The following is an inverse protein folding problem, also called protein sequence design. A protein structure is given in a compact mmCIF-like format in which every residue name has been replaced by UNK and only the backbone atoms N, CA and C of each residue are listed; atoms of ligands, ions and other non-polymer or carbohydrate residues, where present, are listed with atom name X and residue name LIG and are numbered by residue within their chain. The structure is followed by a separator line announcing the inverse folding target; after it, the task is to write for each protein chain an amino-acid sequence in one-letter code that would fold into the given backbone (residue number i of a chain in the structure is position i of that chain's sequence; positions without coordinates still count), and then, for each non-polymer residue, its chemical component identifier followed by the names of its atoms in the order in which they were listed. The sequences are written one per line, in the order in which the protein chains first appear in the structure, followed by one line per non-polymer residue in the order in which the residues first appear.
data_IF_969672586088
#
_entry.id   IF_969672586088
#
_cell.length_a   1.000
_cell.length_b   1.000
_cell.length_c   1.000
_cell.angle_alpha   90.00
_cell.angle_beta   90.00
_cell.angle_gamma   90.00
#
_symmetry.space_group_name_H-M   'P 1'
#
loop_
_entity.id
_entity.type
_entity.pdbx_description
1 polymer ?
#
# COMPACT_ATOMS: atom_id res chain seq x y z
N UNK A 1 24.62 30.58 -24.23
CA UNK A 1 23.49 29.35 -23.40
C UNK A 1 22.50 30.06 -22.65
N UNK A 2 21.18 29.32 -23.27
CA UNK A 2 19.84 29.42 -22.74
C UNK A 2 19.75 29.29 -21.42
N UNK A 3 18.61 29.66 -20.31
CA UNK A 3 18.65 29.31 -18.78
C UNK A 3 17.69 27.44 -18.86
N UNK A 4 18.31 26.84 -19.99
CA UNK A 4 18.21 25.30 -20.02
C UNK A 4 19.40 24.59 -19.32
N UNK A 5 18.87 23.48 -18.40
CA UNK A 5 20.12 22.68 -17.79
C UNK A 5 20.20 21.39 -18.29
N UNK A 6 19.11 20.76 -19.01
CA UNK A 6 19.10 20.03 -19.83
C UNK A 6 18.42 19.86 -20.81
N UNK A 7 18.40 18.91 -22.46
CA UNK A 7 17.84 19.00 -23.54
C UNK A 7 18.04 17.87 -24.35
N UNK A 8 17.06 17.60 -25.57
CA UNK A 8 17.11 16.72 -26.02
C UNK A 8 15.88 15.40 -25.54
N UNK A 9 15.21 16.01 -24.45
CA UNK A 9 14.32 15.42 -23.60
C UNK A 9 12.73 14.90 -24.42
N UNK A 10 12.43 13.75 -24.39
CA UNK A 10 11.15 13.61 -25.07
C UNK A 10 10.10 13.77 -24.11
N UNK A 11 9.92 12.70 -23.22
CA UNK A 11 9.27 12.60 -21.86
C UNK A 11 9.18 12.25 -20.61
N UNK A 12 9.92 13.54 -20.23
CA UNK A 12 10.65 13.13 -18.77
C UNK A 12 9.30 13.18 -17.61
N UNK A 13 8.78 12.43 -17.24
CA UNK A 13 7.87 12.36 -16.11
C UNK A 13 7.79 12.63 -14.54
N UNK A 14 9.11 11.80 -14.23
CA UNK A 14 9.76 11.81 -12.99
C UNK A 14 10.95 12.35 -12.87
N UNK A 15 11.41 13.34 -12.21
CA UNK A 15 12.51 13.73 -11.62
C UNK A 15 13.05 13.82 -10.08
N UNK A 16 14.17 13.69 -9.65
CA UNK A 16 14.11 13.58 -8.27
C UNK A 16 15.81 13.95 -7.99
N UNK A 17 16.29 14.23 -6.85
CA UNK A 17 17.65 14.71 -6.41
C UNK A 17 18.10 13.18 -5.88
N UNK A 18 19.25 12.58 -5.81
CA UNK A 18 20.25 11.77 -4.84
C UNK A 18 20.36 12.70 -3.65
N UNK A 19 19.50 11.96 -2.40
CA UNK A 19 19.88 12.92 -1.26
C UNK A 19 21.37 12.80 -0.50
N UNK A 20 22.54 11.95 -1.07
CA UNK A 20 23.91 11.61 -0.58
C UNK A 20 24.77 12.27 -1.64
N UNK A 21 24.34 12.65 -3.06
CA UNK A 21 25.10 13.17 -4.03
C UNK A 21 24.86 14.67 -4.31
N UNK A 22 23.38 14.59 -4.80
CA UNK A 22 23.07 16.25 -4.92
C UNK A 22 22.51 15.75 -6.45
N UNK A 23 23.17 14.60 -6.82
CA UNK A 23 23.06 14.27 -8.57
C UNK A 23 20.90 14.40 -9.05
N UNK A 24 20.96 14.87 -9.78
CA UNK A 24 19.64 14.32 -10.57
C UNK A 24 19.82 13.88 -10.72
N UNK A 25 18.34 12.85 -11.26
CA UNK A 25 17.83 11.97 -11.75
C UNK A 25 16.25 12.26 -12.29
N UNK A 26 16.23 11.70 -13.73
CA UNK A 26 14.55 11.61 -14.60
C UNK A 26 14.50 9.69 -14.76
N UNK A 27 13.23 9.98 -14.71
CA UNK A 27 12.47 8.57 -15.96
C UNK A 27 12.12 9.35 -17.12
N UNK A 28 12.55 9.22 -18.37
CA UNK A 28 12.06 9.23 -19.58
C UNK A 28 11.59 8.23 -20.12
N UNK A 29 9.89 8.75 -21.18
CA UNK A 29 9.34 7.82 -21.72
C UNK A 29 9.23 7.53 -22.96
N UNK A 30 9.93 6.92 -23.97
CA UNK A 30 10.19 6.39 -25.39
C UNK A 30 8.43 6.81 -25.97
N UNK A 31 9.04 6.86 -27.13
CA UNK A 31 7.65 7.11 -28.45
C UNK A 31 7.19 5.07 -28.22
N UNK A 32 7.92 4.26 -29.31
CA UNK A 32 7.57 3.22 -29.95
C UNK A 32 8.50 2.27 -28.77
N UNK A 33 9.55 2.77 -28.62
CA UNK A 33 10.56 1.76 -28.15
C UNK A 33 11.53 2.51 -27.27
N UNK A 34 12.12 1.74 -26.14
CA UNK A 34 12.98 1.90 -25.06
C UNK A 34 12.10 3.49 -24.10
N UNK A 35 12.11 2.89 -23.15
CA UNK A 35 11.60 3.78 -21.54
C UNK A 35 13.56 4.34 -21.09
N UNK A 36 13.50 4.72 -20.66
CA UNK A 36 14.76 5.40 -20.09
C UNK A 36 15.03 5.70 -18.19
N UNK A 37 16.08 5.92 -17.49
CA UNK A 37 16.56 6.22 -16.55
C UNK A 37 17.70 6.75 -16.61
N UNK A 38 18.12 8.07 -16.30
CA UNK A 38 18.89 8.97 -17.14
C UNK A 38 19.78 9.65 -15.44
N UNK A 39 20.94 9.62 -15.33
CA UNK A 39 21.34 10.55 -14.64
C UNK A 39 21.24 12.11 -15.64
N UNK A 40 21.33 13.16 -14.62
CA UNK A 40 20.91 14.34 -15.25
C UNK A 40 22.32 15.13 -15.73
N UNK A 41 23.36 15.22 -15.59
CA UNK A 41 24.04 16.37 -15.31
C UNK A 41 23.65 17.79 -16.15
N UNK A 42 24.46 19.14 -15.61
CA UNK A 42 24.57 20.10 -16.56
C UNK A 42 25.13 20.04 -17.61
N UNK A 43 24.16 20.68 -18.85
CA UNK A 43 24.63 20.56 -20.31
C UNK A 43 24.30 18.71 -20.06
N UNK A 44 23.45 18.24 -19.83
CA UNK A 44 23.24 16.87 -20.27
C UNK A 44 22.16 16.92 -21.76
N UNK A 45 21.94 16.39 -23.01
CA UNK A 45 21.90 16.09 -24.21
C UNK A 45 21.03 14.29 -23.97
N UNK A 46 20.05 14.23 -23.85
CA UNK A 46 19.27 13.07 -23.84
C UNK A 46 19.13 11.97 -25.54
N UNK A 47 19.20 13.33 -26.31
CA UNK A 47 19.37 12.34 -27.84
C UNK A 47 18.13 12.81 -28.35
N UNK A 48 16.75 12.97 -28.14
CA UNK A 48 15.96 12.95 -28.76
C UNK A 48 15.24 14.14 -29.98
N UNK A 49 15.27 14.03 -31.06
CA UNK A 49 14.78 12.54 -31.42
C UNK A 49 15.56 11.56 -32.25
N UNK A 50 16.98 11.97 -32.58
CA UNK A 50 17.72 11.18 -33.36
C UNK A 50 17.92 10.12 -32.48
N UNK A 51 18.28 9.87 -30.88
CA UNK A 51 18.22 8.70 -30.41
C UNK A 51 17.23 8.58 -28.94
N UNK A 52 16.87 7.14 -29.06
CA UNK A 52 15.79 6.88 -27.72
C UNK A 52 16.36 5.30 -27.32
N UNK A 53 16.95 4.90 -26.05
CA UNK A 53 17.76 3.82 -25.48
C UNK A 53 19.36 4.46 -25.87
N UNK A 54 19.69 3.51 -25.47
CA UNK A 54 21.20 3.45 -25.30
C UNK A 54 21.98 4.16 -27.36
N UNK A 55 22.66 4.72 -27.36
CA UNK A 55 23.63 4.55 -28.78
C UNK A 55 23.85 3.29 -29.36
N UNK A 56 23.32 3.51 -31.07
CA UNK A 56 23.95 2.12 -31.62
C UNK A 56 25.33 2.21 -32.00
N UNK A 57 25.84 3.47 -32.09
CA UNK A 57 27.48 3.78 -32.20
C UNK A 57 27.61 5.07 -32.79
N UNK A 58 29.08 5.58 -32.54
CA UNK A 58 29.67 6.71 -32.45
C UNK A 58 28.74 7.74 -33.38
N UNK A 59 28.68 7.25 -34.82
CA UNK A 59 27.66 7.98 -36.39
C UNK A 59 26.70 8.50 -35.98
N UNK A 60 25.95 7.94 -34.92
CA UNK A 60 24.80 8.63 -34.26
C UNK A 60 24.88 9.74 -33.43
N UNK A 61 26.06 9.27 -32.44
CA UNK A 61 26.11 10.39 -31.33
C UNK A 61 26.89 11.69 -32.51
N UNK A 62 27.71 11.45 -33.30
CA UNK A 62 28.22 12.51 -34.24
C UNK A 62 27.32 13.53 -35.03
N UNK A 63 25.73 12.44 -35.33
CA UNK A 63 24.93 13.09 -36.07
C UNK A 63 23.87 13.90 -35.43
N UNK A 64 24.35 13.89 -33.72
CA UNK A 64 23.11 14.82 -33.17
C UNK A 64 23.80 16.30 -33.54
N UNK A 65 22.52 17.08 -33.47
CA UNK A 65 22.81 18.82 -33.50
C UNK A 65 23.10 19.06 -32.32
N UNK A 66 24.82 20.05 -32.50
CA UNK A 66 25.00 20.29 -31.47
C UNK A 66 24.85 21.82 -31.06
N UNK A 67 24.40 21.73 -29.74
CA UNK A 67 23.57 23.40 -29.31
C UNK A 67 24.72 23.45 -28.06
N UNK A 68 25.68 24.55 -28.33
CA UNK A 68 26.30 25.06 -26.96
C UNK A 68 27.31 23.99 -26.53
N UNK A 69 27.39 24.01 -25.28
CA UNK A 69 27.78 22.68 -23.90
C UNK A 69 27.58 21.93 -24.10
N UNK A 70 26.22 21.29 -24.42
CA UNK A 70 25.22 19.95 -24.15
C UNK A 70 26.02 18.38 -25.13
N UNK A 71 25.68 18.04 -23.89
CA UNK A 71 26.56 16.31 -24.49
C UNK A 71 25.65 15.53 -24.28
N UNK A 72 25.96 14.38 -25.17
CA UNK A 72 25.02 13.18 -25.00
C UNK A 72 25.66 12.40 -24.21
N UNK A 73 24.81 12.07 -23.44
CA UNK A 73 25.39 10.59 -22.25
C UNK A 73 23.75 9.77 -22.73
N UNK A 74 24.52 8.28 -22.77
CA UNK A 74 23.58 7.29 -22.61
C UNK A 74 22.94 6.95 -21.29
N UNK A 75 21.54 6.55 -21.30
CA UNK A 75 20.48 6.44 -20.08
C UNK A 75 21.71 5.31 -19.11
N UNK A 76 21.38 5.79 -17.90
CA UNK A 76 22.00 4.60 -16.92
C UNK A 76 21.04 3.02 -17.43
N UNK A 77 20.12 3.05 -17.62
CA UNK A 77 19.04 1.96 -17.90
C UNK A 77 17.73 2.19 -18.81
N UNK A 78 18.07 1.38 -19.39
CA UNK A 78 16.25 1.52 -20.57
C UNK A 78 15.63 -0.06 -20.38
N UNK A 79 14.01 -0.09 -20.71
CA UNK A 79 13.24 -1.04 -20.61
C UNK A 79 13.37 -0.55 -22.64
N UNK A 80 13.42 -1.95 -23.52
CA UNK A 80 13.55 -2.11 -25.45
C UNK A 80 11.90 -1.81 -25.03
N UNK A 81 11.44 -2.75 -24.07
CA UNK A 81 9.60 -2.67 -24.36
C UNK A 81 9.29 -1.40 -23.41
N UNK A 82 8.64 0.01 -23.30
CA UNK A 82 8.19 0.84 -23.17
C UNK A 82 7.21 0.05 -21.58
N UNK A 83 7.60 0.74 -20.76
CA UNK A 83 6.84 0.66 -19.23
C UNK A 83 5.78 1.32 -18.81
N UNK A 84 6.43 2.74 -19.34
CA UNK A 84 5.65 4.33 -18.95
C UNK A 84 6.28 4.31 -17.81
N UNK A 85 7.54 4.41 -17.33
CA UNK A 85 8.35 4.84 -15.68
C UNK A 85 7.79 6.10 -15.54
N UNK A 86 7.35 6.19 -14.21
CA UNK A 86 6.88 7.49 -13.79
C UNK A 86 7.64 8.24 -12.59
N UNK A 87 6.96 7.81 -10.85
CA UNK A 87 8.10 8.08 -9.69
C UNK A 87 9.05 7.92 -10.01
N UNK A 88 9.87 8.38 -9.76
CA UNK A 88 11.37 7.96 -8.93
C UNK A 88 11.58 8.81 -7.27
N UNK A 89 12.11 7.55 -6.93
CA UNK A 89 12.84 8.47 -5.44
C UNK A 89 13.67 7.39 -4.75
N UNK A 90 14.93 8.37 -4.31
CA UNK A 90 15.65 7.67 -4.00
C UNK A 90 15.20 7.49 -2.02
N UNK A 91 15.78 6.27 -1.22
CA UNK A 91 15.47 6.11 -0.19
C UNK A 91 16.47 6.83 1.05
N UNK A 92 16.34 7.54 1.72
CA UNK A 92 17.01 8.24 3.16
C UNK A 92 16.64 8.11 4.02
N UNK A 93 16.14 6.69 4.96
CA UNK A 93 15.68 6.53 6.13
C UNK A 93 16.32 5.64 6.39
N UNK A 94 16.42 6.10 8.50
CA UNK A 94 16.54 4.67 8.75
C UNK A 94 16.15 3.59 8.98
N UNK A 95 14.58 3.36 8.64
CA UNK A 95 13.41 2.26 9.14
C UNK A 95 13.53 1.90 7.36
N UNK A 96 14.23 2.13 6.38
CA UNK A 96 14.33 1.84 5.09
C UNK A 96 16.21 1.63 5.15
N UNK A 97 17.28 1.33 6.24
CA UNK A 97 18.43 1.48 5.95
C UNK A 97 18.88 0.38 5.20
N UNK A 98 18.63 -0.99 4.17
CA UNK A 98 18.46 -2.05 3.65
C UNK A 98 18.19 -1.11 2.30
N UNK A 99 18.08 -0.16 1.92
CA UNK A 99 17.28 0.15 0.91
C UNK A 99 18.14 1.63 0.39
N UNK A 100 18.76 2.11 1.63
CA UNK A 100 19.51 3.62 1.00
C UNK A 100 20.66 3.38 -0.04
N UNK A 101 21.04 2.18 -0.82
CA UNK A 101 21.91 1.62 -1.56
C UNK A 101 20.84 2.12 -3.10
N UNK A 102 19.66 2.17 -3.17
CA UNK A 102 18.58 2.16 -4.25
C UNK A 102 17.86 3.08 -4.34
N UNK A 103 17.63 3.17 -5.93
CA UNK A 103 16.34 3.71 -6.35
C UNK A 103 15.12 2.78 -6.46
N UNK A 104 13.77 3.78 -5.88
CA UNK A 104 12.47 3.06 -6.92
C UNK A 104 11.93 4.16 -7.68
N UNK A 105 11.27 3.61 -8.73
CA UNK A 105 10.51 3.35 -9.71
C UNK A 105 9.17 2.85 -10.24
N UNK A 106 8.10 3.81 -10.16
CA UNK A 106 6.98 3.10 -10.57
C UNK A 106 6.99 3.26 -12.12
N UNK A 107 5.59 2.34 -12.85
CA UNK A 107 5.27 2.40 -14.18
C UNK A 107 3.89 2.17 -14.00
N UNK A 108 3.80 3.03 -15.39
CA UNK A 108 1.81 2.89 -15.44
C UNK A 108 1.23 1.44 -16.22
N UNK A 109 2.32 0.97 -17.16
CA UNK A 109 1.60 0.12 -18.12
C UNK A 109 1.78 -1.48 -17.07
N UNK A 110 2.80 -1.82 -16.74
CA UNK A 110 2.40 -3.20 -15.80
C UNK A 110 2.24 -2.86 -14.66
N UNK A 111 2.14 -2.05 -13.54
CA UNK A 111 2.10 -1.55 -12.23
C UNK A 111 2.91 -2.02 -11.36
N UNK A 112 4.12 -1.90 -11.66
CA UNK A 112 5.16 -2.55 -11.05
C UNK A 112 6.06 -1.38 -10.62
N UNK A 113 6.52 -1.56 -9.55
CA UNK A 113 7.68 -1.33 -8.43
C UNK A 113 8.71 -1.67 -9.11
N UNK A 114 9.62 -0.97 -9.22
CA UNK A 114 10.54 -1.22 -9.67
C UNK A 114 12.00 -0.98 -8.20
N UNK A 115 13.14 -1.50 -8.33
CA UNK A 115 14.60 -1.05 -7.23
C UNK A 115 15.78 -1.49 -8.26
N UNK A 116 16.32 -0.34 -8.26
CA UNK A 116 17.89 -0.52 -8.73
C UNK A 116 18.70 0.00 -8.09
N UNK A 117 19.56 -0.96 -7.39
CA UNK A 117 20.73 -1.05 -6.67
C UNK A 117 21.75 -0.03 -7.72
N UNK A 118 22.16 0.85 -6.86
CA UNK A 118 23.46 1.48 -7.10
C UNK A 118 24.62 1.36 -7.11
N UNK A 119 25.86 1.70 -7.96
CA UNK A 119 27.26 1.26 -7.59
C UNK A 119 27.69 2.76 -6.58
N UNK A 120 28.77 2.22 -6.23
CA UNK A 120 29.21 3.08 -5.39
C UNK A 120 29.55 4.56 -5.06
N UNK A 121 29.55 5.35 -6.64
CA UNK A 121 29.59 6.41 -6.79
C UNK A 121 28.19 6.89 -6.94
N UNK A 122 27.28 6.24 -6.71
CA UNK A 122 25.55 6.51 -7.18
C UNK A 122 25.42 7.34 -8.52
N UNK A 123 26.28 6.83 -9.50
CA UNK A 123 26.42 7.29 -11.16
C UNK A 123 25.57 6.44 -12.06
N UNK A 124 24.97 5.28 -11.57
CA UNK A 124 24.81 3.97 -12.23
C UNK A 124 24.17 3.01 -11.66
N UNK A 125 24.30 1.87 -11.91
CA UNK A 125 23.14 0.55 -11.35
C UNK A 125 24.40 -0.65 -11.48
N UNK A 126 24.36 -1.56 -10.45
CA UNK A 126 24.86 -3.04 -10.69
C UNK A 126 23.75 -4.20 -10.35
N UNK A 127 24.23 -4.96 -11.02
CA UNK A 127 23.26 -5.85 -11.43
C UNK A 127 24.15 -7.52 -11.23
N UNK A 128 23.40 -8.23 -10.49
CA UNK A 128 23.48 -9.79 -10.19
C UNK A 128 23.29 -10.47 -11.39
N UNK A 129 21.98 -10.56 -12.40
CA UNK A 129 21.91 -11.00 -13.35
C UNK A 129 22.93 -10.20 -14.40
N UNK A 130 23.32 -11.45 -15.28
CA UNK A 130 24.41 -11.30 -16.23
C UNK A 130 23.80 -10.32 -17.73
N UNK A 131 22.69 -10.91 -17.94
CA UNK A 131 21.50 -10.08 -18.72
C UNK A 131 21.39 -8.63 -18.85
N UNK A 132 21.53 -7.93 -17.42
CA UNK A 132 21.08 -6.79 -17.16
C UNK A 132 22.53 -6.11 -17.19
N UNK A 133 23.59 -6.90 -17.40
CA UNK A 133 25.36 -5.90 -17.27
C UNK A 133 25.27 -4.84 -18.04
N UNK A 134 24.76 -4.93 -19.57
CA UNK A 134 24.57 -3.96 -20.39
C UNK A 134 23.65 -2.72 -20.30
N UNK A 135 22.64 -2.69 -19.29
CA UNK A 135 21.81 -1.75 -18.89
C UNK A 135 20.72 -1.75 -19.28
N UNK A 136 20.39 -2.81 -20.19
CA UNK A 136 18.79 -3.18 -21.24
C UNK A 136 18.58 -4.16 -20.97
N UNK A 137 16.97 -4.10 -20.32
CA UNK A 137 15.96 -4.90 -20.66
C UNK A 137 15.71 -5.00 -21.73
N UNK A 138 16.23 -6.17 -22.03
CA UNK A 138 15.72 -6.49 -24.01
C UNK A 138 14.16 -7.67 -23.09
N UNK A 139 13.22 -7.73 -24.09
CA UNK A 139 12.21 -8.89 -24.19
C UNK A 139 12.12 -10.08 -23.32
N UNK A 140 13.71 -11.02 -23.57
CA UNK A 140 14.07 -12.18 -22.98
C UNK A 140 14.60 -12.18 -21.92
N UNK A 141 15.00 -11.08 -21.30
CA UNK A 141 15.44 -11.14 -20.24
C UNK A 141 14.99 -11.25 -18.65
N UNK A 142 15.87 -12.11 -17.67
CA UNK A 142 15.24 -11.92 -16.45
C UNK A 142 14.31 -10.51 -16.02
N UNK A 143 13.76 -10.71 -15.68
CA UNK A 143 13.36 -8.87 -14.58
C UNK A 143 13.16 -9.40 -13.08
N UNK A 144 13.02 -10.21 -12.77
CA UNK A 144 12.95 -10.72 -11.07
C UNK A 144 14.23 -9.70 -10.39
N UNK A 145 15.13 -9.64 -10.57
CA UNK A 145 16.02 -8.54 -9.96
C UNK A 145 15.28 -7.28 -9.81
N UNK A 146 14.89 -6.74 -10.56
CA UNK A 146 14.25 -5.17 -10.77
C UNK A 146 13.24 -4.69 -10.24
N UNK A 147 12.23 -6.34 -10.39
CA UNK A 147 10.83 -5.97 -9.66
C UNK A 147 10.89 -6.28 -7.80
N UNK A 148 10.63 -4.98 -7.07
CA UNK A 148 10.43 -5.20 -6.12
C UNK A 148 9.12 -5.37 -5.34
N UNK A 149 8.02 -5.01 -6.12
CA UNK A 149 6.62 -5.65 -5.90
C UNK A 149 5.90 -5.13 -7.51
N UNK A 150 4.38 -5.93 -7.36
CA UNK A 150 3.84 -6.04 -8.52
C UNK A 150 2.41 -5.40 -7.95
N UNK A 151 1.53 -5.08 -9.17
CA UNK A 151 -0.28 -4.97 -8.62
C UNK A 151 -0.70 -3.90 -8.42
N UNK A 152 0.11 -2.34 -8.15
CA UNK A 152 0.03 -1.53 -7.58
C UNK A 152 -0.76 -0.58 -8.71
N UNK A 153 -0.99 -1.09 -10.12
CA UNK A 153 -1.99 -0.39 -10.92
C UNK A 153 -0.75 0.37 -11.84
N UNK A 154 -1.31 1.41 -12.39
CA UNK A 154 -0.60 2.79 -12.96
C UNK A 154 -0.13 3.69 -11.44
N UNK A 155 1.19 3.38 -11.26
CA UNK A 155 2.13 4.18 -10.49
C UNK A 155 1.97 5.20 -10.83
N UNK A 156 1.70 6.64 -10.26
CA UNK A 156 2.11 8.19 -10.90
C UNK A 156 3.11 9.04 -10.10
N UNK A 157 3.40 8.60 -9.20
CA UNK A 157 4.04 8.84 -8.18
C UNK A 157 5.06 8.39 -6.97
N UNK A 158 5.86 8.45 -6.45
CA UNK A 158 6.44 8.29 -5.63
C UNK A 158 7.34 8.69 -4.50
N UNK A 159 7.59 9.26 -3.31
CA UNK A 159 7.80 9.60 -2.59
C UNK A 159 8.39 9.10 -0.80
N UNK A 160 9.36 9.51 -0.48
CA UNK A 160 9.94 9.28 1.02
C UNK A 160 8.90 10.33 1.90
N UNK A 161 8.02 9.97 2.60
CA UNK A 161 7.27 10.75 3.42
C UNK A 161 8.02 10.84 4.78
N UNK A 162 7.83 11.95 5.82
CA UNK A 162 8.32 12.65 7.05
C UNK A 162 8.46 11.28 8.13
N UNK A 163 8.11 10.40 7.62
CA UNK A 163 7.66 9.52 8.20
C UNK A 163 8.98 8.30 8.39
N UNK A 164 9.29 8.34 7.37
CA UNK A 164 10.73 7.65 6.87
C UNK A 164 10.49 6.61 5.90
N UNK A 165 8.92 6.40 6.03
CA UNK A 165 8.72 5.33 4.71
C UNK A 165 7.87 5.90 3.33
N UNK A 166 8.07 4.71 2.77
CA UNK A 166 7.87 5.20 1.02
C UNK A 166 6.67 4.74 0.22
N UNK A 167 6.13 5.96 -0.31
CA UNK A 167 4.74 6.15 -0.26
C UNK A 167 4.32 6.06 -1.62
N UNK A 168 3.55 5.45 -2.64
CA UNK A 168 2.91 4.90 -4.21
C UNK A 168 1.70 5.78 -4.16
N UNK A 169 1.46 6.62 -5.10
CA UNK A 169 0.41 6.78 -5.92
C UNK A 169 0.47 5.79 -6.79
N UNK A 170 -1.18 5.15 -6.70
CA UNK A 170 -1.63 4.65 -7.48
C UNK A 170 -3.17 5.05 -8.24
N UNK A 171 -2.86 5.77 -9.68
CA UNK A 171 -4.02 5.97 -10.15
C UNK A 171 -5.29 5.04 -10.63
N UNK A 172 -4.90 3.70 -11.12
CA UNK A 172 -5.67 2.81 -11.64
C UNK A 172 -6.46 2.21 -10.51
N UNK A 173 -5.82 2.14 -9.20
CA UNK A 173 -5.89 1.22 -7.80
C UNK A 173 -6.83 2.89 -6.73
N UNK A 174 -6.66 3.93 -7.20
CA UNK A 174 -7.06 4.86 -6.27
C UNK A 174 -7.01 4.74 -5.08
N UNK A 175 -5.52 4.36 -4.95
CA UNK A 175 -5.10 3.94 -3.54
C UNK A 175 -3.51 4.93 -3.64
N UNK A 176 -3.46 5.53 -1.88
CA UNK A 176 -2.23 5.63 -1.59
C UNK A 176 -1.59 4.33 -0.97
N UNK A 177 -0.53 3.93 -1.98
CA UNK A 177 0.02 2.81 -0.95
C UNK A 177 1.39 3.17 -0.13
N UNK A 178 1.93 2.58 1.25
CA UNK A 178 2.96 2.54 1.83
C UNK A 178 3.82 1.28 2.01
N UNK A 179 5.00 1.82 1.70
CA UNK A 179 5.86 0.21 2.37
C UNK A 179 6.26 0.30 3.51
N UNK A 180 5.95 -0.60 4.01
CA UNK A 180 6.90 -1.20 5.92
C UNK A 180 7.36 -2.22 5.69
N UNK A 181 8.73 -1.98 6.28
CA UNK A 181 9.44 -2.45 6.64
C UNK A 181 8.55 -4.27 7.41
N UNK A 182 9.27 -5.56 6.76
CA UNK A 182 8.80 -6.46 7.29
C UNK A 182 8.54 -6.70 8.55
N UNK A 183 9.59 -6.51 9.44
CA UNK A 183 10.19 -6.63 10.73
C UNK A 183 9.30 -5.05 11.53
N UNK A 184 8.97 -4.19 11.20
CA UNK A 184 7.96 -3.51 11.50
C UNK A 184 6.29 -3.87 11.29
N UNK A 185 6.17 -4.51 9.87
CA UNK A 185 4.76 -4.81 10.06
C UNK A 185 4.71 -6.39 11.14
N UNK A 186 5.92 -7.11 11.38
CA UNK A 186 5.41 -7.89 12.88
C UNK A 186 5.18 -7.42 13.84
N UNK A 187 6.28 -6.14 14.04
CA UNK A 187 6.07 -5.33 15.38
C UNK A 187 4.77 -4.84 15.04
N UNK A 188 4.08 -4.17 14.46
CA UNK A 188 2.79 -3.81 13.70
C UNK A 188 1.74 -4.45 13.99
N UNK A 189 1.78 -6.25 13.57
CA UNK A 189 0.53 -6.92 14.37
C UNK A 189 0.54 -7.38 15.89
N UNK A 190 1.69 -6.75 16.82
CA UNK A 190 1.64 -6.72 17.63
C UNK A 190 1.47 -5.67 18.56
N UNK A 191 1.32 -4.55 18.22
CA UNK A 191 1.07 -2.76 18.05
C UNK A 191 0.58 -2.14 16.97
N UNK A 192 -1.07 -2.84 16.31
CA UNK A 192 -1.38 -1.94 15.60
C UNK A 192 -2.25 -0.46 16.17
N UNK A 193 -1.64 0.37 16.04
CA UNK A 193 -1.77 1.48 16.40
C UNK A 193 -3.15 1.86 15.42
N UNK A 194 -4.25 2.37 16.22
CA UNK A 194 -5.30 2.52 15.70
C UNK A 194 -5.58 3.31 14.98
N UNK A 195 -5.92 3.96 13.32
CA UNK A 195 -6.80 4.65 12.54
C UNK A 195 -7.31 4.26 11.81
N UNK A 196 -6.93 2.36 11.40
CA UNK A 196 -8.27 1.65 11.17
C UNK A 196 -8.85 0.46 12.23
N UNK A 197 -9.77 0.84 12.71
CA UNK A 197 -10.31 0.14 13.09
C UNK A 197 -11.13 -1.33 13.28
N UNK A 198 -9.73 -2.18 12.74
CA UNK A 198 -10.03 -3.68 12.79
C UNK A 198 -10.71 -4.38 13.39
N UNK A 199 -11.37 -5.13 13.16
CA UNK A 199 -12.34 -6.41 13.55
C UNK A 199 -11.58 -7.54 14.21
N UNK A 200 -10.51 -7.32 15.37
CA UNK A 200 -9.54 -7.84 15.33
C UNK A 200 -9.97 -9.64 15.77
N UNK A 201 -10.97 -9.98 16.44
CA UNK A 201 -11.66 -10.85 16.91
C UNK A 201 -12.16 -11.96 15.85
N UNK A 202 -12.98 -11.12 15.42
CA UNK A 202 -14.00 -11.40 14.20
C UNK A 202 -13.40 -11.73 12.98
N UNK A 203 -11.35 -11.31 12.56
CA UNK A 203 -10.78 -11.73 12.13
C UNK A 203 -10.04 -12.93 12.29
N UNK A 204 -9.74 -12.84 13.84
CA UNK A 204 -9.11 -14.34 13.92
C UNK A 204 -10.09 -15.34 14.11
N UNK A 205 -11.44 -14.86 14.35
CA UNK A 205 -12.31 -16.06 14.05
C UNK A 205 -12.67 -16.94 12.82
N UNK A 206 -12.89 -15.59 11.71
CA UNK A 206 -13.48 -15.95 10.42
C UNK A 206 -11.78 -15.96 9.28
N UNK A 207 -10.68 -15.98 10.05
CA UNK A 207 -9.54 -16.20 9.72
C UNK A 207 -8.74 -15.43 8.66
N UNK A 208 -9.44 -14.53 8.25
CA UNK A 208 -9.42 -13.33 6.98
C UNK A 208 -9.93 -11.59 7.46
N UNK A 209 -9.56 -10.86 7.29
CA UNK A 209 -9.96 -9.83 6.82
C UNK A 209 -11.14 -9.59 5.78
N UNK A 210 -11.16 -10.35 4.80
CA UNK A 210 -11.65 -10.46 3.51
C UNK A 210 -12.77 -11.59 3.78
N UNK A 211 -13.03 -11.97 4.85
CA UNK A 211 -14.04 -12.57 4.97
C UNK A 211 -15.32 -11.54 5.03
N UNK A 212 -16.67 -11.95 4.45
CA UNK A 212 -18.28 -11.50 4.48
C UNK A 212 -18.42 -11.48 5.78
N UNK A 213 -18.02 -11.63 6.54
CA UNK A 213 -18.53 -11.45 7.92
C UNK A 213 -17.81 -10.50 8.60
N UNK A 214 -16.29 -10.14 8.73
CA UNK A 214 -15.49 -9.28 8.83
C UNK A 214 -15.71 -7.79 7.51
N UNK A 215 -15.82 -8.02 6.60
CA UNK A 215 -16.15 -7.07 5.35
C UNK A 215 -17.56 -6.31 5.95
N UNK A 216 -18.35 -6.98 6.58
CA UNK A 216 -19.75 -6.59 6.50
C UNK A 216 -19.53 -5.74 7.86
N UNK A 217 -19.13 -6.15 8.90
CA UNK A 217 -18.74 -5.35 10.06
C UNK A 217 -17.91 -3.89 9.99
N UNK A 218 -17.34 -4.31 8.83
CA UNK A 218 -16.42 -3.33 8.18
C UNK A 218 -17.72 -2.31 7.36
N UNK A 219 -18.38 -2.50 6.65
CA UNK A 219 -19.43 -1.98 5.62
C UNK A 219 -20.36 -1.29 6.75
N UNK A 220 -20.92 -1.95 7.81
CA UNK A 220 -21.88 -1.34 8.80
C UNK A 220 -21.06 -0.31 9.42
N UNK A 221 -19.71 -0.47 10.03
CA UNK A 221 -19.24 0.53 10.63
C UNK A 221 -19.04 2.01 9.58
N UNK A 222 -18.16 1.44 8.43
CA UNK A 222 -18.03 2.95 7.68
C UNK A 222 -19.19 3.97 6.74
N UNK A 223 -20.18 2.60 6.86
CA UNK A 223 -21.20 3.52 5.75
C UNK A 223 -22.59 4.01 6.42
N UNK A 224 -22.72 3.47 8.25
CA UNK A 224 -23.70 3.34 8.62
C UNK A 224 -23.37 4.30 10.48
N UNK A 225 -22.41 3.61 11.13
CA UNK A 225 -22.08 4.17 12.03
C UNK A 225 -21.46 5.35 12.12
N UNK A 226 -20.05 5.41 11.18
CA UNK A 226 -19.52 6.82 10.64
C UNK A 226 -20.29 7.95 10.12
N UNK A 227 -21.46 7.60 9.75
CA UNK A 227 -22.20 9.10 8.74
C UNK A 227 -22.75 10.12 10.21
N UNK A 228 -22.35 9.82 11.63
CA UNK A 228 -23.42 10.55 12.58
C UNK A 228 -22.55 10.66 13.58
N UNK A 229 -22.45 11.89 14.30
CA UNK A 229 -21.70 12.07 15.29
C UNK A 229 -21.71 11.25 16.77
N UNK A 230 -23.12 11.15 16.96
CA UNK A 230 -23.12 10.02 18.07
C UNK A 230 -22.79 8.84 17.67
N UNK A 231 -22.82 8.40 16.23
CA UNK A 231 -21.98 7.44 15.71
C UNK A 231 -20.30 7.44 15.61
N UNK A 232 -19.58 8.37 15.28
CA UNK A 232 -18.31 8.44 15.43
C UNK A 232 -17.86 8.76 17.03
N UNK A 233 -18.66 9.32 17.65
CA UNK A 233 -18.62 9.60 19.89
C UNK A 233 -19.00 7.91 20.12
N UNK A 234 -19.65 7.26 19.90
CA UNK A 234 -19.63 5.46 20.24
C UNK A 234 -18.33 4.61 19.82
N UNK A 235 -18.30 4.59 18.20
CA UNK A 235 -16.88 4.01 18.05
C UNK A 235 -15.78 4.11 18.25
N UNK A 236 -15.44 5.55 18.94
CA UNK A 236 -14.16 5.79 19.84
C UNK A 236 -14.51 5.53 21.11
N UNK A 237 -15.40 5.51 21.64
CA UNK A 237 -15.47 4.53 23.20
C UNK A 237 -15.56 3.32 23.14
N UNK A 238 -15.70 3.01 22.20
CA UNK A 238 -16.42 1.36 22.00
C UNK A 238 -14.21 0.77 21.86
N UNK A 239 -13.66 1.43 20.89
CA UNK A 239 -12.04 1.45 20.00
C UNK A 239 -11.81 1.09 21.51
N UNK A 240 -11.89 1.94 22.57
CA UNK A 240 -10.91 2.07 23.23
C UNK A 240 -10.90 1.27 24.71
N UNK A 241 -12.32 0.69 24.61
CA UNK A 241 -12.53 -0.51 25.23
C UNK A 241 -12.08 -1.62 24.23
N UNK A 242 -12.73 -1.80 23.13
CA UNK A 242 -12.17 -3.28 22.83
C UNK A 242 -10.86 -3.64 22.69
N UNK A 243 -10.12 -2.37 22.14
CA UNK A 243 -8.80 -2.74 22.01
C UNK A 243 -8.21 -3.25 23.26
N UNK A 244 -8.62 -2.99 24.56
CA UNK A 244 -8.30 -3.33 25.74
C UNK A 244 -7.87 -4.78 25.91
N UNK A 245 -8.94 -5.28 25.34
CA UNK A 245 -8.35 -7.10 25.30
C UNK A 245 -8.94 -7.70 23.85
N UNK A 246 -9.49 -7.50 23.06
CA UNK A 246 -9.31 -7.81 21.85
C UNK A 246 -8.00 -8.83 21.23
N UNK A 247 -6.66 -7.71 21.66
CA UNK A 247 -5.40 -8.58 20.65
C UNK A 247 -5.68 -9.77 21.57
N UNK A 248 -5.92 -10.21 22.90
CA UNK A 248 -5.12 -11.00 23.85
C UNK A 248 -6.53 -12.52 23.13
N UNK A 249 -8.06 -12.12 23.16
CA UNK A 249 -8.82 -13.24 22.59
C UNK A 249 -8.28 -13.30 21.09
N UNK A 250 -7.76 -12.35 19.86
CA UNK A 250 -7.47 -13.10 18.81
C UNK A 250 -6.51 -13.75 19.36
N UNK A 251 -5.42 -13.51 19.91
CA UNK A 251 -3.83 -14.23 19.89
C UNK A 251 -4.56 -15.74 20.49
N UNK A 252 -5.69 -15.74 21.54
CA UNK A 252 -6.04 -17.39 22.06
C UNK A 252 -6.59 -18.02 21.03
N UNK A 253 -7.39 -17.42 19.85
CA UNK A 253 -7.98 -18.07 18.84
C UNK A 253 -7.66 -18.79 17.90
N UNK A 254 -5.97 -17.92 18.00
CA UNK A 254 -5.05 -18.08 16.60
C UNK A 254 -4.45 -19.76 17.33
N UNK A 255 -4.08 -19.75 18.58
CA UNK A 255 -2.59 -20.83 19.33
C UNK A 255 -4.60 -22.11 19.59
N UNK A 256 -5.92 -21.80 19.86
CA UNK A 256 -6.81 -22.96 20.45
C UNK A 256 -7.95 -23.21 19.40
N UNK A 257 -7.81 -23.80 18.62
CA UNK A 257 -8.97 -24.16 17.31
C UNK A 257 -10.63 -23.92 18.69
N UNK A 258 -10.08 -25.05 19.51
CA UNK A 258 -11.91 -25.38 20.52
C UNK A 258 -11.78 -24.00 21.16
N UNK A 259 -11.10 -23.19 21.51
CA UNK A 259 -11.52 -21.32 21.67
C UNK A 259 -11.84 -20.58 20.63
N UNK A 260 -11.57 -20.60 19.17
CA UNK A 260 -12.12 -19.87 18.40
C UNK A 260 -13.39 -20.28 18.05
N UNK A 261 -13.73 -21.87 17.72
CA UNK A 261 -15.08 -22.32 17.77
C UNK A 261 -16.43 -21.85 18.93
N UNK A 262 -15.77 -21.69 19.84
CA UNK A 262 -16.19 -20.90 21.42
C UNK A 262 -16.80 -19.59 20.77
N UNK A 263 -15.92 -19.18 20.34
CA UNK A 263 -15.71 -17.41 20.26
C UNK A 263 -16.70 -17.22 19.24
N UNK A 264 -16.22 -17.88 18.01
CA UNK A 264 -17.32 -18.11 16.79
C UNK A 264 -18.92 -18.54 17.30
N UNK A 265 -19.44 -18.89 18.05
CA UNK A 265 -20.57 -19.60 18.64
C UNK A 265 -21.18 -18.12 19.28
N UNK A 266 -20.69 -17.69 20.05
CA UNK A 266 -20.43 -16.47 20.94
C UNK A 266 -20.98 -15.26 19.82
N UNK A 267 -20.29 -14.93 19.09
CA UNK A 267 -20.37 -13.52 18.30
C UNK A 267 -21.58 -13.92 17.30
N UNK A 268 -21.53 -15.11 16.36
CA UNK A 268 -22.36 -15.36 15.57
C UNK A 268 -24.13 -14.63 15.62
N UNK A 269 -24.86 -15.07 16.96
CA UNK A 269 -25.80 -13.68 16.75
C UNK A 269 -25.43 -12.26 17.02
N UNK A 270 -24.65 -11.75 17.55
CA UNK A 270 -24.36 -10.16 17.64
C UNK A 270 -24.40 -9.84 15.87
N UNK A 271 -23.55 -10.75 15.32
CA UNK A 271 -23.58 -10.24 14.21
C UNK A 271 -24.65 -10.12 13.05
N UNK A 272 -25.70 -11.54 13.79
CA UNK A 272 -27.29 -11.28 13.07
C UNK A 272 -27.85 -10.14 13.44
N UNK A 273 -27.78 -9.85 14.72
CA UNK A 273 -28.65 -8.68 14.65
C UNK A 273 -27.94 -7.39 14.08
N UNK A 274 -26.64 -7.14 13.73
CA UNK A 274 -25.88 -5.79 13.58
C UNK A 274 -25.98 -6.19 11.70
N UNK A 275 -26.94 -6.87 11.35
CA UNK A 275 -27.43 -6.70 9.56
C UNK A 275 -28.12 -6.35 9.51
N UNK A 276 -29.31 -6.04 10.66
CA UNK A 276 -30.43 -5.10 10.27
C UNK A 276 -30.32 -4.01 10.30
N UNK A 277 -28.78 -3.15 10.38
CA UNK A 277 -28.27 -1.72 9.91
C UNK A 277 -27.98 -2.25 8.79
N UNK A 278 -27.90 -2.74 7.65
CA UNK A 278 -27.78 -3.08 6.32
C UNK A 278 -29.02 -2.79 5.57
N UNK A 279 -29.97 -2.94 6.31
CA UNK A 279 -31.41 -2.47 5.86
C UNK A 279 -32.48 -1.84 5.84
N UNK A 280 -31.47 -0.90 6.99
CA UNK A 280 -32.13 0.77 7.31
C UNK A 280 -31.23 1.79 6.75
N UNK A 281 -31.68 2.72 5.78
CA UNK A 281 -31.54 3.69 5.63
C UNK A 281 -31.35 5.07 7.21
N UNK A 282 -30.08 5.36 7.64
CA UNK A 282 -29.53 5.91 8.47
C UNK A 282 -29.12 7.58 8.51
N UNK A 283 -30.53 8.48 8.20
CA UNK A 283 -30.18 10.01 7.52
C UNK A 283 -29.99 11.00 8.73
N UNK A 284 -30.14 10.39 10.49
CA UNK A 284 -30.45 10.97 11.21
C UNK A 284 -29.43 10.67 12.33
N UNK A 285 -29.18 11.56 13.48
CA UNK A 285 -28.76 11.20 15.21
C UNK A 285 -30.15 10.56 15.27
N UNK A 286 -31.19 10.88 15.39
CA UNK A 286 -32.44 10.27 16.16
C UNK A 286 -32.63 8.65 15.71
N UNK A 287 -32.19 8.34 14.83
CA UNK A 287 -32.26 7.07 13.79
C UNK A 287 -31.00 6.53 14.56
N UNK A 288 -29.60 6.75 14.15
CA UNK A 288 -28.71 6.50 15.00
C UNK A 288 -28.79 5.87 16.09
N UNK A 289 -29.29 6.82 17.23
CA UNK A 289 -29.59 6.67 18.12
C UNK A 289 -30.47 5.18 18.74
N UNK A 290 -31.47 5.58 18.32
CA UNK A 290 -32.64 4.24 17.94
C UNK A 290 -32.13 3.36 17.73
N UNK A 291 -31.56 3.05 16.59
CA UNK A 291 -31.08 1.54 15.96
C UNK A 291 -29.88 0.95 16.77
N UNK A 292 -29.05 2.10 17.17
CA UNK A 292 -27.94 1.70 17.69
C UNK A 292 -28.41 1.29 19.54
N UNK A 293 -28.98 2.31 19.86
CA UNK A 293 -29.63 1.48 21.91
C UNK A 293 -30.51 0.17 21.38
N UNK A 294 -31.15 0.34 20.44
CA UNK A 294 -32.15 -1.22 19.98
C UNK A 294 -31.06 -2.12 19.96
N UNK A 295 -30.16 -2.22 19.49
CA UNK A 295 -29.06 -3.41 18.63
C UNK A 295 -28.45 -3.63 20.25
N UNK A 296 -27.89 -2.72 21.03
CA UNK A 296 -27.51 -2.73 22.18
C UNK A 296 -28.69 -3.80 22.99
N UNK A 297 -29.87 -3.29 23.65
CA UNK A 297 -30.63 -4.02 24.05
C UNK A 297 -31.02 -5.24 23.90
N UNK A 298 -31.41 -5.41 22.25
CA UNK A 298 -31.84 -6.69 22.06
C UNK A 298 -30.21 -7.54 22.05
N UNK A 299 -29.02 -7.24 21.97
CA UNK A 299 -28.04 -7.77 22.60
C UNK A 299 -27.62 -8.85 24.13
N UNK A 300 -28.36 -7.42 24.84
CA UNK A 300 -28.25 -7.56 26.22
C UNK A 300 -29.39 -8.38 26.20
N UNK A 301 -30.46 -9.04 25.71
CA UNK A 301 -31.23 -9.61 25.72
C UNK A 301 -31.08 -11.25 25.62
N UNK A 302 -30.45 -11.32 24.46
CA UNK A 302 -29.88 -12.32 23.85
C UNK A 302 -28.84 -13.45 24.93
N UNK A 303 -27.50 -12.49 25.25
CA UNK A 303 -27.15 -12.90 26.26
C UNK A 303 -27.27 -13.05 27.89
N UNK A 304 -27.87 -12.12 28.10
CA UNK A 304 -28.23 -12.18 29.52
C UNK A 304 -29.23 -12.67 29.53
N UNK A 305 -30.06 -11.64 29.77
CA UNK A 305 -32.13 -12.29 29.77
C UNK A 305 -32.39 -13.92 29.37
N UNK A 306 -32.08 -14.04 28.25
CA UNK A 306 -32.46 -15.61 27.42
C UNK A 306 -31.85 -16.79 28.47
N UNK A 307 -30.32 -16.39 28.67
CA UNK A 307 -30.35 -17.96 29.31
C UNK A 307 -30.66 -17.83 31.44
N UNK A 308 -30.54 -16.09 31.39
CA UNK A 308 -31.16 -16.70 32.87
C UNK A 308 -32.42 -16.55 32.60
N UNK A 309 -33.38 -16.60 31.85
CA UNK A 309 -34.78 -17.49 31.81
C UNK A 309 -34.63 -18.61 31.74
N UNK A 310 -34.12 -19.33 30.97
CA UNK A 310 -33.72 -20.77 30.17
C UNK A 310 -33.48 -21.38 31.60
N UNK A 311 -32.32 -21.12 32.54
CA UNK A 311 -32.01 -21.58 33.74
C UNK A 311 -32.85 -21.46 34.67
N UNK A 312 -34.17 -20.70 34.96
CA UNK A 312 -34.95 -20.71 36.07
C UNK A 312 -35.88 -21.61 35.51
N UNK A 313 -36.15 -21.29 34.15
CA UNK A 313 -37.61 -22.43 33.89
C UNK A 313 -36.53 -24.01 34.11
N UNK A 314 -35.50 -24.22 33.83
CA UNK A 314 -35.30 -25.59 34.16
C UNK A 314 -34.95 -25.77 35.46
N UNK A 315 -34.64 -24.76 36.55
CA UNK A 315 -34.59 -25.47 37.61
C UNK A 315 -35.75 -25.40 38.26
N UNK A 316 -36.96 -24.68 37.82
CA UNK A 316 -38.54 -24.95 38.30
C UNK A 316 -39.04 -26.14 37.96
N UNK A 317 -38.00 -26.70 36.83
CA UNK A 317 -39.27 -28.17 35.56
C UNK A 317 -38.27 -29.54 36.53
N UNK A 318 -36.88 -29.11 36.72
CA UNK A 318 -36.41 -30.32 37.83
C UNK A 318 -36.00 -30.31 39.20
N UNK A 319 -36.31 -29.12 39.91
CA UNK A 319 -36.42 -28.98 40.94
C UNK A 319 -38.21 -28.83 41.83
N UNK A 320 -39.29 -29.97 41.45
CA UNK A 320 -40.57 -29.05 42.22
C UNK A 320 -40.18 -28.96 43.43
N UNK A 321 -40.97 -27.87 44.00
CA UNK A 321 -41.15 -27.19 45.21
C UNK A 321 -41.18 -28.27 46.35
N UNK A 322 -40.80 -28.51 47.36
CA UNK A 322 -41.02 -29.74 48.66
C UNK A 322 -41.88 -28.45 49.12
#
# INVERSE_FOLDING_TARGET
PGPYYAMGIRNSFGITFDPFTGNMWDTENGDDDFDEINLVPENFNSGWIEIMGPAKNQSQIDSLPKYGDFVYSDPEFTWQKPVAPTGISFVKSEKLSDYQDSVFIGDCNTGNLYRFKLNLDRTGFVFETPELSDQVLSLSDPNDEIIFGSGFGCITDIELGPDGLLYIVSLSNEKIYRIIPKAMAETTQGQKTDSDGGCLIATATYGTELSTQVQMLREIRDNQVFSTDSGIAFMTGFNQFYYSFSPTIANWERQYPLFKESIKTAITPMLSTLLVLNYVEIDSEHEMLGYGIGIILLNIGIYFVLPIFAIIKLKNKFLPRI
#
